data_IF_708787088282
#
_entry.id   IF_708787088282
#
_cell.length_a   1.000
_cell.length_b   1.000
_cell.length_c   1.000
_cell.angle_alpha   90.00
_cell.angle_beta   90.00
_cell.angle_gamma   90.00
#
_symmetry.space_group_name_H-M   'P 1'
#
loop_
_entity.id
_entity.type
_entity.pdbx_description
1 polymer ?
#
# COMPACT_ATOMS: atom_id res chain seq x y z
N UNK A 1 -8.36 29.48 7.66
CA UNK A 1 -6.83 28.62 6.63
C UNK A 1 -6.36 27.52 7.59
N UNK A 2 -7.10 26.49 6.90
CA UNK A 2 -5.74 25.62 7.49
C UNK A 2 -4.78 25.77 6.31
N UNK A 3 -3.56 25.26 6.97
CA UNK A 3 -2.63 25.25 5.66
C UNK A 3 -2.53 24.29 4.88
N UNK A 4 -2.05 25.14 3.43
CA UNK A 4 -1.75 23.85 2.57
C UNK A 4 -0.87 23.04 2.54
N UNK A 5 -1.21 21.64 2.40
CA UNK A 5 -0.83 20.47 2.31
C UNK A 5 -0.04 20.40 1.13
N UNK A 6 1.06 21.68 0.59
CA UNK A 6 1.43 21.69 -0.98
C UNK A 6 1.90 20.49 -1.53
N UNK A 7 1.51 20.37 -2.67
CA UNK A 7 1.95 19.04 -3.37
C UNK A 7 3.28 18.52 -3.52
N UNK A 8 4.96 19.62 -3.15
CA UNK A 8 5.72 19.69 -2.63
C UNK A 8 6.37 18.66 -1.76
N UNK A 9 5.29 18.86 -0.31
CA UNK A 9 5.24 18.01 0.74
C UNK A 9 4.59 16.76 0.59
N UNK A 10 3.80 16.31 -0.15
CA UNK A 10 3.89 15.45 -0.13
C UNK A 10 4.45 14.45 -1.51
N UNK A 11 4.87 15.24 -2.38
CA UNK A 11 6.09 14.67 -3.22
C UNK A 11 7.36 14.18 -2.25
N UNK A 12 7.66 14.65 -1.43
CA UNK A 12 8.66 14.61 -0.32
C UNK A 12 8.38 13.66 0.58
N UNK A 13 7.24 13.38 1.01
CA UNK A 13 7.29 12.46 1.80
C UNK A 13 6.39 10.16 1.26
N UNK A 14 6.51 10.69 -0.36
CA UNK A 14 6.27 9.90 -1.08
C UNK A 14 7.78 9.69 -1.65
N UNK A 15 8.35 10.24 -1.51
CA UNK A 15 9.94 10.31 -2.19
C UNK A 15 11.26 9.48 -0.91
N UNK A 16 10.34 10.31 0.56
CA UNK A 16 10.79 9.39 1.43
C UNK A 16 10.35 7.86 2.25
N UNK A 17 8.95 7.39 1.33
CA UNK A 17 8.34 6.37 1.77
C UNK A 17 9.27 5.27 0.56
N UNK A 18 9.24 5.61 -0.65
CA UNK A 18 9.68 4.85 -1.54
C UNK A 18 11.15 4.57 -1.38
N UNK A 19 12.10 5.28 -0.31
CA UNK A 19 13.78 5.14 -0.16
C UNK A 19 13.19 4.50 0.73
N UNK A 20 12.22 4.22 1.86
CA UNK A 20 12.15 3.73 2.91
C UNK A 20 12.19 1.78 2.61
N UNK A 21 11.22 1.81 1.88
CA UNK A 21 10.84 0.90 1.26
C UNK A 21 12.18 0.04 0.57
N UNK A 22 12.90 0.78 -0.30
CA UNK A 22 14.32 0.30 -0.63
C UNK A 22 15.17 -0.39 0.23
N UNK A 23 15.54 0.87 1.31
CA UNK A 23 16.19 0.50 2.23
C UNK A 23 16.12 -0.79 3.26
N UNK A 24 14.86 -1.01 3.16
CA UNK A 24 14.23 -2.22 4.17
C UNK A 24 14.40 -3.09 3.30
N UNK A 25 13.89 -3.21 2.34
CA UNK A 25 14.30 -4.36 1.02
C UNK A 25 15.91 -4.65 1.01
N UNK A 26 16.94 -3.46 1.14
CA UNK A 26 18.14 -3.98 1.12
C UNK A 26 18.81 -4.43 2.49
N UNK A 27 18.27 -3.76 3.52
CA UNK A 27 18.19 -4.74 4.83
C UNK A 27 18.22 -6.35 4.84
N UNK A 28 16.79 -6.67 4.37
CA UNK A 28 16.45 -7.83 4.23
C UNK A 28 17.09 -8.75 3.64
N UNK A 29 17.26 -8.30 2.21
CA UNK A 29 18.32 -9.07 1.50
C UNK A 29 19.74 -9.52 1.69
N UNK A 30 20.57 -8.45 2.72
CA UNK A 30 21.52 -8.42 3.18
C UNK A 30 21.21 -9.87 4.40
N UNK A 31 20.02 -9.64 5.24
CA UNK A 31 20.23 -10.46 6.31
C UNK A 31 20.10 -11.95 5.60
N UNK A 32 19.37 -12.04 4.76
CA UNK A 32 18.75 -13.44 3.98
C UNK A 32 20.78 -13.89 3.19
N UNK A 33 20.81 -13.15 2.40
CA UNK A 33 22.22 -13.50 2.24
C UNK A 33 23.20 -14.11 3.42
N UNK A 34 23.48 -13.48 4.14
CA UNK A 34 24.24 -13.96 5.49
C UNK A 34 23.89 -14.57 6.67
N UNK A 35 22.13 -14.97 6.72
CA UNK A 35 22.37 -15.84 7.70
C UNK A 35 21.22 -16.79 6.92
N UNK A 36 20.69 -16.84 5.67
CA UNK A 36 20.16 -17.84 4.68
C UNK A 36 20.22 -18.21 3.30
N UNK A 37 21.86 -18.29 3.07
CA UNK A 37 22.37 -17.59 1.87
C UNK A 37 21.78 -19.29 0.72
N UNK A 38 20.85 -20.55 1.26
CA UNK A 38 20.05 -21.34 0.36
C UNK A 38 18.67 -20.73 0.08
N UNK A 39 18.26 -19.54 0.30
CA UNK A 39 16.98 -18.51 -0.51
C UNK A 39 17.09 -17.87 -1.65
N UNK A 40 18.35 -17.61 -1.96
CA UNK A 40 19.29 -16.74 -2.63
C UNK A 40 19.76 -17.64 -3.41
N UNK A 41 19.45 -18.07 -5.03
CA UNK A 41 20.51 -19.23 -5.31
C UNK A 41 20.08 -18.81 -6.92
N UNK A 42 20.93 -19.55 -8.36
CA UNK A 42 20.78 -20.24 -8.95
C UNK A 42 19.34 -21.08 -8.93
N UNK A 43 17.82 -21.02 -9.75
CA UNK A 43 16.97 -22.07 -9.66
C UNK A 43 16.99 -22.27 -11.09
N UNK A 44 16.94 -23.54 -11.51
CA UNK A 44 16.76 -23.72 -13.34
C UNK A 44 14.57 -23.91 -13.00
N UNK A 45 13.83 -23.33 -13.97
CA UNK A 45 12.54 -23.19 -14.24
C UNK A 45 12.42 -23.56 -15.43
N UNK A 46 11.71 -24.65 -15.49
CA UNK A 46 11.51 -25.21 -17.27
C UNK A 46 12.51 -24.96 -18.32
N UNK A 47 13.93 -25.38 -17.48
CA UNK A 47 15.08 -25.44 -18.14
C UNK A 47 16.02 -24.26 -18.79
N UNK A 48 15.38 -22.67 -18.15
CA UNK A 48 15.88 -21.67 -17.76
C UNK A 48 16.45 -21.12 -16.72
N UNK A 49 18.02 -21.28 -16.61
CA UNK A 49 18.42 -20.52 -15.10
C UNK A 49 17.90 -19.11 -15.16
N UNK A 50 17.74 -19.12 -14.05
CA UNK A 50 17.33 -18.03 -13.10
C UNK A 50 18.41 -17.93 -11.89
N UNK A 51 18.84 -16.68 -12.29
CA UNK A 51 20.26 -16.32 -10.91
C UNK A 51 19.89 -15.84 -9.87
N UNK A 52 20.21 -15.61 -8.68
CA UNK A 52 19.96 -14.94 -7.52
C UNK A 52 18.45 -14.94 -7.45
N UNK A 53 17.82 -15.96 -7.13
CA UNK A 53 16.36 -16.19 -7.31
C UNK A 53 16.04 -16.73 -5.74
N UNK A 54 14.65 -16.14 -5.28
CA UNK A 54 13.86 -17.05 -3.97
C UNK A 54 12.62 -17.63 -4.81
N UNK A 55 12.46 -18.71 -3.79
CA UNK A 55 10.68 -19.29 -3.98
C UNK A 55 10.13 -18.65 -3.09
N UNK A 56 8.70 -17.93 -3.47
CA UNK A 56 8.09 -17.22 -2.78
C UNK A 56 7.84 -17.31 -1.51
N UNK A 57 7.70 -18.56 -1.19
CA UNK A 57 7.10 -19.72 0.06
C UNK A 57 8.05 -19.41 0.84
N UNK A 58 9.06 -20.13 0.80
CA UNK A 58 10.66 -19.95 1.26
C UNK A 58 11.08 -18.38 2.18
N UNK A 59 10.85 -17.60 1.42
CA UNK A 59 10.86 -16.41 1.41
C UNK A 59 9.95 -15.93 2.71
N UNK A 60 8.75 -16.17 2.31
CA UNK A 60 8.02 -16.07 3.63
C UNK A 60 7.91 -16.27 4.91
N UNK A 61 8.42 -18.22 4.63
CA UNK A 61 8.69 -18.55 6.03
C UNK A 61 9.97 -18.15 7.00
N UNK A 62 10.82 -17.43 5.97
CA UNK A 62 12.42 -16.79 6.31
C UNK A 62 11.57 -15.73 7.12
N UNK A 63 10.88 -14.54 6.80
CA UNK A 63 10.12 -13.46 6.87
C UNK A 63 9.91 -13.67 8.49
N UNK A 64 8.75 -15.16 8.48
CA UNK A 64 7.93 -15.38 9.58
C UNK A 64 8.65 -15.58 10.88
N UNK A 65 9.92 -16.35 10.42
CA UNK A 65 10.68 -17.06 11.51
C UNK A 65 11.73 -15.56 12.09
N UNK A 66 12.12 -14.73 11.16
CA UNK A 66 12.62 -13.78 11.30
C UNK A 66 11.87 -12.92 12.67
N UNK A 67 10.66 -12.34 12.29
CA UNK A 67 9.76 -12.02 12.98
C UNK A 67 9.67 -12.26 14.42
N UNK A 68 9.91 -13.60 14.48
CA UNK A 68 9.34 -14.35 15.84
C UNK A 68 10.85 -13.91 16.55
N UNK A 69 12.29 -14.38 15.86
CA UNK A 69 13.08 -14.19 16.44
C UNK A 69 14.00 -13.03 16.86
N UNK A 70 13.13 -11.65 16.38
CA UNK A 70 13.15 -10.30 17.11
C UNK A 70 12.37 -10.02 17.73
N UNK A 71 11.43 -11.01 17.97
CA UNK A 71 11.02 -10.80 20.04
C UNK A 71 11.31 -11.60 20.82
N UNK A 72 12.04 -12.57 20.66
CA UNK A 72 13.03 -13.37 21.70
C UNK A 72 14.14 -12.59 22.07
N UNK A 73 14.53 -12.20 22.96
CA UNK A 73 15.27 -11.55 23.73
C UNK A 73 16.62 -12.68 23.63
N UNK A 74 18.06 -12.24 22.54
CA UNK A 74 18.77 -13.34 22.69
C UNK A 74 19.89 -12.43 22.23
N UNK A 75 21.22 -12.29 23.31
CA UNK A 75 22.40 -11.48 23.07
C UNK A 75 23.17 -12.35 21.78
N UNK A 76 23.77 -10.98 21.20
CA UNK A 76 23.98 -11.11 19.89
C UNK A 76 25.27 -11.74 20.08
N UNK A 77 25.86 -12.98 18.82
CA UNK A 77 27.19 -12.90 18.05
C UNK A 77 27.93 -12.09 17.71
N UNK A 78 28.96 -12.03 17.51
CA UNK A 78 29.89 -10.37 16.92
C UNK A 78 30.86 -10.79 16.59
N UNK A 79 31.43 -10.30 15.29
CA UNK A 79 32.49 -10.15 14.88
C UNK A 79 32.45 -11.05 13.45
N UNK A 80 32.74 -10.99 12.10
CA UNK A 80 33.55 -10.09 11.38
C UNK A 80 32.69 -9.09 10.65
N UNK A 81 33.33 -7.86 10.06
CA UNK A 81 32.74 -6.91 9.09
C UNK A 81 32.92 -7.21 8.00
N UNK A 82 31.26 -7.47 7.65
CA UNK A 82 30.79 -6.84 6.24
C UNK A 82 29.35 -6.47 7.46
N UNK A 83 28.87 -5.68 6.57
CA UNK A 83 27.57 -4.71 7.48
C UNK A 83 26.35 -5.27 7.66
N UNK A 84 26.04 -6.54 8.69
CA UNK A 84 25.23 -7.11 8.26
C UNK A 84 24.43 -5.85 9.37
N UNK A 85 22.97 -6.49 8.92
CA UNK A 85 22.21 -4.61 9.45
C UNK A 85 22.03 -5.46 10.98
N UNK A 86 21.58 -4.88 11.69
CA UNK A 86 21.52 -3.98 12.96
C UNK A 86 20.27 -5.15 13.73
N UNK A 87 19.71 -5.71 15.02
CA UNK A 87 19.09 -6.35 15.23
C UNK A 87 17.23 -5.55 15.45
N UNK A 88 18.15 -4.05 15.51
CA UNK A 88 17.27 -2.87 15.76
C UNK A 88 17.04 -2.66 14.13
N UNK A 89 17.47 -2.55 13.14
CA UNK A 89 16.88 -2.46 11.71
C UNK A 89 16.08 -3.45 11.37
N UNK A 90 16.44 -4.89 11.81
CA UNK A 90 15.93 -5.63 11.07
C UNK A 90 14.00 -5.62 11.83
N UNK A 91 13.79 -5.64 13.11
CA UNK A 91 13.02 -4.82 13.46
C UNK A 91 12.53 -4.01 13.30
N UNK A 92 12.87 -2.65 12.83
CA UNK A 92 12.12 -1.46 12.38
C UNK A 92 11.70 -2.09 10.48
N UNK A 93 12.38 -2.69 10.38
CA UNK A 93 11.71 -3.63 9.07
C UNK A 93 11.09 -4.85 8.67
N UNK A 94 10.72 -4.93 9.63
CA UNK A 94 9.51 -6.03 9.97
C UNK A 94 8.37 -5.07 10.55
N UNK A 95 8.62 -4.24 11.15
CA UNK A 95 7.47 -3.62 11.95
C UNK A 95 7.19 -2.65 10.54
N UNK A 96 7.97 -1.82 9.83
CA UNK A 96 7.37 -1.24 8.77
C UNK A 96 6.64 -2.05 7.65
N UNK A 97 6.90 -3.54 7.25
CA UNK A 97 6.41 -3.99 6.42
C UNK A 97 4.80 -4.47 6.47
N UNK A 98 4.87 -4.55 8.35
CA UNK A 98 3.56 -5.11 8.69
C UNK A 98 2.51 -3.54 8.86
N UNK A 99 3.33 -2.73 8.75
CA UNK A 99 2.53 -1.48 8.53
C UNK A 99 1.69 -1.25 6.91
N UNK A 100 2.57 -1.63 6.12
CA UNK A 100 2.05 -1.19 4.87
C UNK A 100 1.61 -2.25 4.37
N UNK A 101 2.09 -3.53 4.82
CA UNK A 101 1.23 -4.77 4.07
C UNK A 101 -0.13 -4.94 3.94
N UNK A 102 -1.03 -4.47 4.78
CA UNK A 102 -2.17 -5.04 4.42
C UNK A 102 -3.05 -3.96 3.33
N UNK A 103 -2.52 -2.42 3.42
CA UNK A 103 -3.24 -1.59 2.20
C UNK A 103 -2.56 -1.96 0.49
N UNK A 104 -1.06 -2.66 0.98
CA UNK A 104 -0.49 -3.31 -0.18
C UNK A 104 -1.49 -4.73 -1.02
N UNK A 105 -1.68 -5.76 0.08
CA UNK A 105 -2.46 -6.47 0.03
C UNK A 105 -3.84 -6.21 -0.39
N UNK A 106 -4.40 -5.25 -0.35
CA UNK A 106 -6.03 -4.47 -0.27
C UNK A 106 -5.76 -4.02 -1.38
N UNK A 107 -4.75 -3.49 -2.15
CA UNK A 107 -4.53 -2.79 -3.50
C UNK A 107 -4.26 -3.80 -4.57
N UNK A 108 -3.44 -4.82 -4.55
CA UNK A 108 -3.17 -5.74 -4.89
C UNK A 108 -4.60 -6.53 -5.60
N UNK A 109 -5.62 -7.32 -4.53
CA UNK A 109 -6.94 -7.76 -4.14
C UNK A 109 -7.57 -7.14 -5.13
N UNK A 110 -8.06 -5.38 -4.84
CA UNK A 110 -8.63 -4.78 -5.98
C UNK A 110 -7.94 -4.39 -7.57
N UNK A 111 -7.17 -5.02 -7.88
CA UNK A 111 -7.06 -4.81 -9.23
C UNK A 111 -7.48 -5.85 -9.91
N UNK A 112 -7.85 -6.73 -9.30
CA UNK A 112 -9.03 -7.68 -9.97
C UNK A 112 -10.16 -7.25 -9.98
N UNK A 113 -11.20 -8.19 -11.15
CA UNK A 113 -12.57 -7.54 -11.20
C UNK A 113 -12.90 -8.14 -9.87
N UNK A 114 -14.21 -7.80 -9.38
CA UNK A 114 -14.52 -8.11 -8.30
C UNK A 114 -15.32 -9.35 -8.47
N UNK A 115 -15.63 -10.27 -9.63
CA UNK A 115 -16.10 -11.24 -9.59
C UNK A 115 -14.97 -12.69 -9.78
N UNK A 116 -13.86 -12.24 -9.36
CA UNK A 116 -12.89 -12.82 -9.71
C UNK A 116 -11.92 -12.42 -8.50
N UNK A 117 -12.29 -12.70 -7.09
CA UNK A 117 -11.77 -12.51 -6.22
C UNK A 117 -12.44 -13.88 -4.97
N UNK A 118 -10.87 -14.44 -4.61
CA UNK A 118 -11.48 -15.68 -3.70
C UNK A 118 -12.82 -15.42 -2.41
N UNK A 119 -13.52 -15.89 -1.38
CA UNK A 119 -13.91 -15.38 -0.20
C UNK A 119 -12.89 -15.17 1.17
N UNK A 120 -11.98 -15.66 0.66
CA UNK A 120 -10.60 -15.33 1.21
C UNK A 120 -10.49 -13.85 0.98
N UNK A 121 -9.88 -13.36 -0.08
CA UNK A 121 -9.77 -12.04 -0.77
C UNK A 121 -10.75 -11.16 -0.02
N UNK A 122 -12.16 -11.29 -0.57
CA UNK A 122 -13.14 -10.32 -0.19
C UNK A 122 -13.19 -10.27 1.48
N UNK A 123 -12.98 -11.14 2.75
CA UNK A 123 -12.79 -10.94 3.55
C UNK A 123 -11.11 -9.85 3.91
N UNK A 124 -10.41 -10.23 3.62
CA UNK A 124 -9.22 -9.11 3.54
C UNK A 124 -9.70 -7.97 3.19
N UNK A 125 -10.82 -7.99 1.87
CA UNK A 125 -10.63 -6.36 1.40
C UNK A 125 -11.77 -5.94 2.81
N UNK A 126 -12.83 -7.08 3.12
CA UNK A 126 -13.77 -5.86 4.42
C UNK A 126 -13.19 -5.84 5.51
N UNK A 127 -11.62 -6.30 5.77
CA UNK A 127 -11.75 -6.51 7.21
C UNK A 127 -10.65 -4.46 6.93
N UNK A 128 -10.41 -4.24 5.78
CA UNK A 128 -9.22 -3.00 5.21
C UNK A 128 -10.65 -1.84 5.45
N UNK A 129 -11.98 -2.23 4.87
CA UNK A 129 -13.26 -1.21 4.86
C UNK A 129 -13.40 -0.89 6.10
N UNK A 130 -13.07 -1.52 7.10
CA UNK A 130 -13.49 -1.40 8.44
C UNK A 130 -12.27 0.40 8.63
N UNK A 131 -11.07 0.34 8.54
CA UNK A 131 -10.41 1.34 8.87
C UNK A 131 -10.55 2.44 7.85
N UNK A 132 -11.14 2.47 7.01
CA UNK A 132 -11.82 3.49 6.00
C UNK A 132 -12.77 4.10 6.59
N UNK A 133 -11.55 5.33 7.27
CA UNK A 133 -12.59 6.28 8.19
C UNK A 133 -13.78 7.43 7.33
N UNK A 134 -13.66 7.46 6.27
CA UNK A 134 -14.79 7.42 5.18
C UNK A 134 -16.37 6.55 5.36
N UNK A 135 -16.24 5.54 5.42
CA UNK A 135 -16.62 4.20 5.63
C UNK A 135 -16.93 3.96 6.85
N UNK A 136 -16.67 5.05 8.27
CA UNK A 136 -16.61 4.67 9.66
C UNK A 136 -18.31 4.47 9.78
N UNK A 137 -19.20 5.35 9.62
CA UNK A 137 -20.32 5.28 10.02
C UNK A 137 -21.45 4.69 9.15
N UNK A 138 -20.47 3.90 8.27
CA UNK A 138 -21.43 2.70 7.40
C UNK A 138 -21.41 1.38 8.36
N UNK A 139 -22.66 0.44 8.29
CA UNK A 139 -22.87 -0.74 8.92
C UNK A 139 -21.89 -1.65 8.49
N UNK A 140 -21.62 -2.89 9.52
CA UNK A 140 -20.59 -4.21 8.89
C UNK A 140 -21.09 -4.85 7.90
N UNK A 141 -22.34 -4.54 7.77
CA UNK A 141 -23.28 -5.26 6.78
C UNK A 141 -23.06 -5.03 4.99
N UNK A 142 -23.15 -3.53 5.11
CA UNK A 142 -23.08 -2.61 4.31
C UNK A 142 -21.60 -2.70 3.57
N UNK A 143 -20.35 -2.34 4.65
CA UNK A 143 -19.17 -2.67 4.15
C UNK A 143 -18.68 -4.41 4.29
N UNK A 144 -19.57 -5.27 4.18
CA UNK A 144 -19.70 -6.78 3.70
C UNK A 144 -19.83 -6.34 2.19
N UNK A 145 -21.40 -5.68 1.90
CA UNK A 145 -21.75 -6.24 0.37
C UNK A 145 -20.29 -4.81 -0.31
N UNK A 146 -19.94 -3.76 -0.34
CA UNK A 146 -19.39 -2.62 -0.92
C UNK A 146 -17.59 -3.68 -1.49
N UNK A 147 -17.04 -4.92 0.02
CA UNK A 147 -15.89 -5.84 -0.49
C UNK A 147 -16.16 -6.28 -1.68
N UNK A 148 -17.79 -6.83 -2.14
CA UNK A 148 -17.77 -7.61 -3.08
C UNK A 148 -17.82 -6.60 -4.41
N UNK A 149 -18.02 -5.34 -4.45
CA UNK A 149 -18.48 -4.86 -5.77
C UNK A 149 -17.03 -3.47 -5.91
N UNK A 150 -16.47 -3.19 -4.92
CA UNK A 150 -15.87 -2.10 -4.63
C UNK A 150 -14.41 -2.33 -5.97
N UNK A 151 -13.84 -1.12 -6.93
CA UNK A 151 -12.96 -1.22 -7.88
C UNK A 151 -11.99 0.04 -7.29
N UNK A 152 -10.99 -0.45 -7.91
CA UNK A 152 -9.77 0.00 -7.68
C UNK A 152 -9.39 0.83 -8.98
N UNK A 153 -9.36 2.45 -8.99
CA UNK A 153 -8.62 3.20 -9.97
C UNK A 153 -7.19 4.04 -9.52
N UNK A 154 -5.99 3.91 -10.71
CA UNK A 154 -4.89 4.53 -9.92
C UNK A 154 -4.34 5.26 -11.46
N UNK A 155 -4.38 6.51 -11.28
CA UNK A 155 -3.66 7.74 -11.98
C UNK A 155 -2.24 8.47 -12.26
N UNK A 156 -1.30 8.17 -12.81
CA UNK A 156 -0.24 8.46 -12.48
C UNK A 156 0.30 9.99 -12.44
N UNK A 157 -0.59 10.57 -12.75
CA UNK A 157 -0.08 12.17 -13.48
C UNK A 157 -0.85 13.23 -13.11
N UNK A 158 -0.51 13.99 -11.97
CA UNK A 158 -1.13 15.36 -11.30
C UNK A 158 -2.04 15.91 -13.01
N UNK A 159 -2.77 16.60 -12.62
CA UNK A 159 -3.75 17.21 -13.26
C UNK A 159 -4.48 16.90 -14.05
N UNK A 160 -4.58 15.14 -13.79
CA UNK A 160 -5.38 14.26 -14.70
C UNK A 160 -7.04 14.42 -14.50
N UNK A 161 -7.92 14.60 -15.23
CA UNK A 161 -9.48 15.48 -14.58
C UNK A 161 -10.22 13.80 -14.78
N UNK A 162 -10.92 13.84 -13.95
CA UNK A 162 -11.43 12.82 -13.65
C UNK A 162 -13.06 12.71 -14.94
N UNK A 163 -13.30 13.52 -14.67
CA UNK A 163 -14.70 13.97 -14.95
C UNK A 163 -14.98 15.41 -14.96
N UNK A 164 -16.08 15.54 -16.09
CA UNK A 164 -16.40 17.24 -16.13
C UNK A 164 -18.05 17.83 -15.26
N UNK A 165 -18.28 18.83 -14.78
CA UNK A 165 -19.12 19.18 -14.56
C UNK A 165 -20.33 19.66 -15.43
N UNK A 166 -21.55 18.13 -15.37
CA UNK A 166 -22.27 18.08 -16.50
C UNK A 166 -22.50 16.42 -16.95
N UNK A 167 -21.40 16.02 -16.64
CA UNK A 167 -21.21 14.56 -16.74
C UNK A 167 -22.35 13.91 -15.99
N UNK A 168 -22.59 12.71 -16.54
CA UNK A 168 -23.53 11.91 -15.73
C UNK A 168 -22.49 10.97 -14.32
N UNK A 169 -23.39 11.38 -13.34
CA UNK A 169 -22.72 10.38 -12.02
C UNK A 169 -22.97 9.01 -12.01
N UNK A 170 -22.42 8.00 -11.98
CA UNK A 170 -21.87 6.65 -12.04
C UNK A 170 -21.44 5.91 -11.16
N UNK A 171 -20.40 6.97 -11.22
CA UNK A 171 -19.64 6.58 -9.40
C UNK A 171 -19.49 7.00 -8.48
N UNK A 172 -19.24 6.38 -7.34
CA UNK A 172 -18.79 6.69 -6.47
C UNK A 172 -17.08 6.84 -6.16
N UNK A 173 -16.84 7.72 -5.46
CA UNK A 173 -14.98 7.64 -4.89
C UNK A 173 -14.66 7.89 -3.48
N UNK A 174 -13.81 6.89 -3.49
CA UNK A 174 -13.19 7.58 -1.41
C UNK A 174 -11.74 7.43 -1.95
N UNK A 175 -10.89 8.71 -1.42
CA UNK A 175 -9.48 9.15 -1.87
C UNK A 175 -8.65 8.13 -0.34
N UNK A 176 -8.00 6.98 -0.87
CA UNK A 176 -7.16 6.29 -0.49
C UNK A 176 -5.91 6.82 0.07
N UNK A 177 -5.08 7.77 -1.09
CA UNK A 177 -3.85 7.95 -1.24
C UNK A 177 -3.83 9.48 -1.91
N UNK A 178 -3.38 10.75 -1.51
CA UNK A 178 -3.23 11.90 -2.43
C UNK A 178 -4.31 12.80 -1.95
N UNK A 179 -4.76 14.31 -2.40
CA UNK A 179 -5.59 14.87 -2.10
C UNK A 179 -6.05 15.79 -3.33
N UNK A 180 -7.73 16.30 -3.46
CA UNK A 180 -8.15 16.16 -4.71
C UNK A 180 -8.87 17.61 -5.46
N UNK A 181 -8.32 18.48 -6.25
CA UNK A 181 -8.28 19.93 -6.97
C UNK A 181 -10.19 19.72 -6.91
N UNK A 182 -11.02 20.18 -6.45
CA UNK A 182 -12.25 20.64 -6.57
C UNK A 182 -12.44 21.75 -7.59
N UNK A 183 -12.95 21.68 -8.85
CA UNK A 183 -13.29 22.88 -9.39
C UNK A 183 -14.36 22.93 -10.05
N UNK A 184 -15.59 24.26 -9.70
CA UNK A 184 -16.53 24.83 -10.42
C UNK A 184 -16.46 25.74 -11.17
N UNK A 185 -17.05 25.95 -12.97
CA UNK A 185 -16.60 26.82 -13.68
C UNK A 185 -15.05 27.24 -13.82
N UNK A 186 -13.72 26.49 -13.56
CA UNK A 186 -12.62 26.90 -13.81
C UNK A 186 -11.76 27.16 -12.27
N UNK A 187 -12.49 27.50 -11.31
CA UNK A 187 -12.11 27.93 -9.88
C UNK A 187 -12.06 26.72 -8.82
N UNK A 188 -10.73 26.63 -8.52
CA UNK A 188 -10.72 25.74 -7.61
C UNK A 188 -11.50 26.25 -6.13
N UNK A 189 -12.62 25.31 -5.70
CA UNK A 189 -13.31 25.69 -4.82
C UNK A 189 -13.42 24.95 -3.23
N UNK A 190 -12.47 23.90 -3.68
CA UNK A 190 -12.14 22.90 -1.99
C UNK A 190 -11.09 22.03 -2.59
N UNK A 191 -10.60 21.37 -1.70
CA UNK A 191 -9.32 20.15 -1.41
C UNK A 191 -10.15 19.77 -0.78
N UNK A 192 -10.36 17.65 -0.93
CA UNK A 192 -10.49 16.35 -0.30
C UNK A 192 -9.26 16.03 0.14
N UNK A 193 -8.97 15.69 1.28
CA UNK A 193 -7.57 14.81 0.86
C UNK A 193 -8.47 12.91 1.86
N UNK A 194 -7.02 12.35 2.19
CA UNK A 194 -7.18 11.27 2.40
C UNK A 194 -8.44 10.97 3.39
N UNK A 195 -8.94 9.36 2.95
CA UNK A 195 -10.47 9.40 3.70
C UNK A 195 -11.59 10.48 4.18
N UNK A 196 -11.80 11.27 2.98
CA UNK A 196 -13.03 11.47 2.74
C UNK A 196 -13.84 11.24 1.75
N UNK A 197 -15.17 11.45 1.58
CA UNK A 197 -16.11 11.14 0.76
C UNK A 197 -16.46 11.76 -0.32
N UNK A 198 -16.84 11.34 -1.37
CA UNK A 198 -17.39 12.13 -2.60
C UNK A 198 -18.47 11.42 -3.21
N UNK A 199 -19.39 12.15 -4.10
CA UNK A 199 -20.69 11.69 -4.81
C UNK A 199 -21.46 12.79 -5.77
N UNK A 200 -21.54 11.81 -6.94
CA UNK A 200 -21.81 12.49 -8.16
C UNK A 200 -23.48 12.50 -8.55
N UNK A 201 -23.95 13.46 -7.29
CA UNK A 201 -25.85 14.14 -8.10
C UNK A 201 -26.49 15.26 -7.11
N UNK A 202 -26.25 16.51 -7.49
CA UNK A 202 -27.16 17.48 -7.44
C UNK A 202 -26.35 18.19 -5.51
N UNK A 203 -25.65 18.57 -5.50
CA UNK A 203 -24.74 19.73 -4.62
C UNK A 203 -23.25 19.30 -4.37
N UNK A 204 -22.41 20.39 -4.67
CA UNK A 204 -20.96 19.89 -4.03
C UNK A 204 -20.42 19.07 -5.10
N UNK A 205 -19.41 19.27 -5.84
CA UNK A 205 -17.81 19.02 -5.59
C UNK A 205 -17.02 18.01 -5.42
N UNK A 206 -16.21 17.83 -6.82
CA UNK A 206 -16.11 16.48 -7.32
C UNK A 206 -13.92 16.37 -7.17
N UNK A 207 -13.33 16.11 -7.45
CA UNK A 207 -12.10 14.96 -7.96
C UNK A 207 -11.67 14.17 -7.23
N UNK A 208 -10.38 13.79 -8.44
CA UNK A 208 -9.18 12.66 -8.02
C UNK A 208 -7.79 13.40 -9.19
N UNK A 209 -6.42 13.25 -8.40
CA UNK A 209 -6.09 13.01 -7.14
C UNK A 209 -4.42 13.80 -7.70
N UNK A 210 -4.01 14.66 -6.32
CA UNK A 210 -2.53 15.39 -6.30
C UNK A 210 -1.78 14.21 -5.30
N UNK A 211 -0.53 14.20 -6.47
CA UNK A 211 0.60 13.47 -5.48
C UNK A 211 1.42 15.16 -4.58
#
# INVERSE_FOLDING_TARGET
>A
MLPEVSSAAIAVYLQSFEARILEVGAQLRHAMITQAPHLIRERIVHKVPYADCMIGSEMVDWLLDLSVSIGAHSPALSRFQEEVPSREDLASAVFFLSTVGPDALFRMILKKLPQDRTPEELELVYEELLHVKALSHLSTMVKRELATVIGYEHHTHAGTVLFHQGDPGKNWYIILRGSVDVSIHGKVQDILDNSEFFFSSTILLSAIIQF
#
